data_IF_266545992000
#
_entry.id   IF_266545992000
#
_cell.length_a   1.000
_cell.length_b   1.000
_cell.length_c   1.000
_cell.angle_alpha   90.00
_cell.angle_beta   90.00
_cell.angle_gamma   90.00
#
_symmetry.space_group_name_H-M   'P 1'
#
loop_
_entity.id
_entity.type
_entity.pdbx_description
1 polymer ?
#
# COMPACT_ATOMS: atom_id res chain seq x y z
N UNK A 1 -71.77 -0.92 16.25
CA UNK A 1 -70.44 -0.56 16.67
C UNK A 1 -69.36 -0.48 17.16
N UNK A 2 -68.12 -0.78 16.53
CA UNK A 2 -67.16 -0.02 16.05
C UNK A 2 -66.31 0.38 17.87
N UNK A 3 -65.11 -0.45 17.79
CA UNK A 3 -63.70 -0.77 17.06
C UNK A 3 -62.64 -1.04 18.22
N UNK A 4 -61.69 -1.89 17.70
CA UNK A 4 -60.72 -2.15 18.52
C UNK A 4 -59.76 -1.17 18.46
N UNK A 5 -58.85 -0.29 19.25
CA UNK A 5 -57.32 -0.04 18.89
C UNK A 5 -56.06 -1.00 19.34
N UNK A 6 -55.80 -0.94 17.88
CA UNK A 6 -54.27 -2.15 17.71
C UNK A 6 -53.58 -1.05 17.08
N UNK A 7 -52.49 -0.63 18.25
CA UNK A 7 -51.02 0.10 17.19
C UNK A 7 -50.06 -0.91 17.66
N UNK A 8 -50.18 -1.27 16.52
CA UNK A 8 -48.98 -2.59 16.18
C UNK A 8 -47.47 -1.78 16.07
N UNK A 9 -46.66 -2.03 17.25
CA UNK A 9 -45.21 -2.05 16.24
C UNK A 9 -44.98 -1.48 14.41
N UNK A 10 -44.12 -0.85 14.66
CA UNK A 10 -43.40 -0.42 13.57
C UNK A 10 -42.01 0.16 14.25
N UNK A 11 -41.36 -0.02 15.17
CA UNK A 11 -40.08 0.55 15.47
C UNK A 11 -39.28 -0.98 15.46
N UNK A 12 -39.01 -2.18 14.92
CA UNK A 12 -38.17 -2.84 14.93
C UNK A 12 -37.74 -3.30 13.97
N UNK A 13 -37.70 -3.13 12.88
CA UNK A 13 -37.01 -3.44 11.70
C UNK A 13 -36.45 -2.53 10.73
N UNK A 14 -36.50 -1.55 11.41
CA UNK A 14 -35.19 -0.35 10.90
C UNK A 14 -34.09 -0.55 11.27
N UNK A 15 -34.25 -1.27 12.67
CA UNK A 15 -32.79 -1.02 13.26
C UNK A 15 -31.87 -2.50 13.17
N UNK A 16 -32.78 -3.18 12.78
CA UNK A 16 -31.81 -4.66 12.04
C UNK A 16 -31.59 -4.51 10.62
N UNK A 17 -31.93 -3.68 10.00
CA UNK A 17 -31.26 -3.34 8.20
C UNK A 17 -29.98 -2.71 8.81
N UNK A 18 -29.39 -1.98 9.65
CA UNK A 18 -28.58 -0.94 10.26
C UNK A 18 -27.25 -1.93 10.76
N UNK A 19 -27.84 -2.69 11.29
CA UNK A 19 -26.85 -3.44 11.98
C UNK A 19 -26.14 -4.81 11.01
N UNK A 20 -27.02 -5.47 9.96
CA UNK A 20 -26.85 -6.08 9.08
C UNK A 20 -25.89 -5.55 7.92
N UNK A 21 -26.22 -4.44 7.42
CA UNK A 21 -24.83 -3.15 6.87
C UNK A 21 -23.79 -2.93 7.72
N UNK A 22 -23.61 -2.99 9.06
CA UNK A 22 -22.43 -2.49 9.52
C UNK A 22 -21.49 -4.29 10.16
N UNK A 23 -22.52 -5.08 9.86
CA UNK A 23 -21.75 -6.40 10.06
C UNK A 23 -21.14 -6.89 8.61
N UNK A 24 -21.01 -6.33 7.42
CA UNK A 24 -21.14 -6.56 6.01
C UNK A 24 -20.07 -5.63 5.74
N UNK A 25 -19.84 -5.13 6.63
CA UNK A 25 -18.64 -3.56 5.84
C UNK A 25 -17.36 -3.95 6.48
N UNK A 26 -16.64 -3.89 5.15
CA UNK A 26 -15.12 -4.31 5.11
C UNK A 26 -14.74 -5.76 5.08
N UNK A 27 -15.89 -6.43 4.56
CA UNK A 27 -15.87 -7.70 4.35
C UNK A 27 -15.68 -7.70 2.94
N UNK A 28 -14.56 -8.93 2.28
CA UNK A 28 -14.89 -9.21 1.07
C UNK A 28 -16.23 -9.62 0.46
N UNK A 29 -16.74 -9.29 -0.62
CA UNK A 29 -18.27 -9.35 -1.31
C UNK A 29 -19.33 -8.29 -0.37
N UNK A 30 -18.97 -7.80 0.72
CA UNK A 30 -19.72 -6.93 1.74
C UNK A 30 -19.77 -5.55 0.95
N UNK A 31 -20.43 -4.36 1.85
CA UNK A 31 -20.50 -3.26 1.41
C UNK A 31 -19.90 -2.48 1.27
N UNK A 32 -19.44 -1.69 0.22
CA UNK A 32 -18.28 -0.75 0.15
C UNK A 32 -19.07 0.95 0.50
N UNK A 33 -17.86 1.53 0.37
CA UNK A 33 -18.59 3.21 0.50
C UNK A 33 -19.11 3.86 -0.05
N UNK A 34 -20.65 4.23 -0.03
CA UNK A 34 -21.76 4.54 -1.23
C UNK A 34 -21.07 6.13 -1.84
N UNK A 35 -19.66 6.43 -1.61
CA UNK A 35 -19.52 7.57 -2.10
C UNK A 35 -18.02 7.98 -2.91
N UNK A 36 -17.69 6.67 -3.52
CA UNK A 36 -16.31 6.22 -3.91
C UNK A 36 -16.07 7.17 -4.72
N UNK A 37 -17.11 7.41 -5.97
CA UNK A 37 -17.18 7.96 -7.33
C UNK A 37 -17.32 9.23 -6.83
N UNK A 38 -18.15 10.07 -5.82
CA UNK A 38 -17.44 11.25 -5.18
C UNK A 38 -16.41 12.25 -4.72
N UNK A 39 -15.54 10.81 -4.06
CA UNK A 39 -14.34 11.44 -3.58
C UNK A 39 -13.58 11.20 -4.71
N UNK A 40 -13.59 10.27 -5.25
CA UNK A 40 -12.39 9.77 -6.54
C UNK A 40 -12.44 10.99 -7.72
N UNK A 41 -13.40 11.47 -7.61
CA UNK A 41 -13.91 13.03 -8.67
C UNK A 41 -13.28 14.74 -7.94
N UNK A 42 -13.30 14.58 -6.14
CA UNK A 42 -12.84 15.21 -5.93
C UNK A 42 -11.12 14.89 -5.72
N UNK A 43 -10.58 14.04 -5.86
CA UNK A 43 -9.39 13.63 -6.01
C UNK A 43 -8.76 13.80 -7.13
N UNK A 44 -9.28 13.64 -8.20
CA UNK A 44 -9.38 13.69 -9.45
C UNK A 44 -9.30 15.33 -10.20
N UNK A 45 -9.57 16.34 -9.03
CA UNK A 45 -9.54 18.20 -9.62
C UNK A 45 -8.31 18.22 -9.86
N UNK A 46 -7.62 17.68 -9.37
CA UNK A 46 -5.80 17.88 -9.71
C UNK A 46 -5.03 16.94 -10.65
N UNK A 47 -4.64 17.46 -11.28
CA UNK A 47 -4.40 16.46 -13.20
C UNK A 47 -2.91 15.79 -13.30
N UNK A 48 -2.55 15.32 -11.78
CA UNK A 48 -1.63 14.30 -11.99
C UNK A 48 -1.71 13.15 -12.71
N UNK A 49 -0.46 12.81 -13.01
CA UNK A 49 -0.41 12.04 -14.22
C UNK A 49 -0.39 10.42 -13.79
N UNK A 50 0.69 9.85 -12.92
CA UNK A 50 0.70 8.99 -12.19
C UNK A 50 0.76 8.90 -10.60
N UNK A 51 0.46 7.74 -10.12
CA UNK A 51 0.83 7.66 -8.48
C UNK A 51 1.23 6.61 -7.96
N UNK A 52 1.96 6.23 -7.23
CA UNK A 52 3.35 5.31 -7.10
C UNK A 52 2.49 5.16 -5.21
N UNK A 53 1.40 3.97 -5.40
CA UNK A 53 0.93 3.49 -4.50
C UNK A 53 1.99 2.38 -3.68
N UNK A 54 2.19 2.64 -2.21
CA UNK A 54 2.98 2.02 -1.37
C UNK A 54 1.78 1.49 -0.28
N UNK A 55 1.75 0.50 -0.17
CA UNK A 55 0.98 -0.44 0.68
C UNK A 55 1.97 -0.52 2.11
N UNK A 56 1.36 -0.46 3.13
CA UNK A 56 2.34 -0.89 4.14
C UNK A 56 2.42 -2.11 4.37
N UNK A 57 3.06 -2.21 5.22
CA UNK A 57 3.43 -3.63 5.69
C UNK A 57 2.79 -4.28 6.85
N UNK A 58 2.02 -5.50 6.43
CA UNK A 58 0.98 -6.65 7.31
C UNK A 58 1.23 -7.32 8.03
N UNK A 59 2.69 -8.13 7.94
CA UNK A 59 2.89 -9.44 8.19
C UNK A 59 4.03 -9.25 9.33
N UNK A 60 4.13 -10.60 10.10
CA UNK A 60 4.76 -10.31 11.25
C UNK A 60 6.21 -10.74 10.73
N UNK A 61 6.45 -11.17 9.37
CA UNK A 61 7.94 -11.99 8.96
C UNK A 61 8.15 -12.15 7.31
N UNK A 62 7.78 -10.72 6.74
CA UNK A 62 8.31 -10.77 5.41
C UNK A 62 7.53 -9.91 4.40
N UNK A 63 6.90 -8.65 4.52
CA UNK A 63 5.64 -8.19 3.46
C UNK A 63 6.15 -6.40 3.87
N UNK A 64 7.60 -6.25 3.33
CA UNK A 64 7.97 -4.95 3.99
C UNK A 64 7.22 -3.71 3.40
N UNK A 65 5.74 -3.79 3.19
CA UNK A 65 4.70 -3.14 1.85
C UNK A 65 4.56 -3.58 1.03
N UNK A 66 4.49 -3.08 -0.16
CA UNK A 66 3.61 -3.39 -1.42
C UNK A 66 3.82 -2.28 -2.42
N UNK A 67 3.90 -2.42 -3.79
CA UNK A 67 4.25 -1.01 -4.79
C UNK A 67 3.52 -1.24 -5.75
N UNK A 68 2.53 -0.53 -6.54
CA UNK A 68 1.55 -0.47 -6.84
C UNK A 68 1.57 1.01 -8.02
N UNK A 69 1.32 1.27 -9.34
CA UNK A 69 1.47 2.12 -10.13
C UNK A 69 0.30 2.25 -10.75
N UNK A 70 -0.53 3.49 -10.11
CA UNK A 70 -1.76 4.27 -10.91
C UNK A 70 -1.51 5.14 -12.49
N UNK A 71 -1.89 4.60 -13.29
CA UNK A 71 -1.68 5.41 -14.56
C UNK A 71 -3.13 6.43 -14.32
N UNK A 72 -3.27 7.32 -14.52
CA UNK A 72 -4.30 8.09 -14.90
C UNK A 72 -5.28 7.92 -16.18
N UNK A 73 -6.39 8.25 -16.04
CA UNK A 73 -7.56 7.60 -17.35
C UNK A 73 -6.57 6.21 -18.24
N UNK A 74 -6.26 5.54 -17.30
CA UNK A 74 -6.10 3.90 -17.99
C UNK A 74 -7.45 3.23 -17.78
N UNK A 75 -8.63 3.69 -17.47
CA UNK A 75 -9.91 3.01 -17.68
C UNK A 75 -11.15 4.29 -17.35
N UNK A 76 -11.80 4.59 -18.65
CA UNK A 76 -13.17 5.70 -18.73
C UNK A 76 -13.46 6.05 -16.89
N UNK A 77 -13.09 7.42 -16.67
CA UNK A 77 -13.55 7.71 -15.07
C UNK A 77 -12.92 7.43 -13.84
N UNK A 78 -11.67 6.36 -14.17
CA UNK A 78 -10.76 6.60 -12.89
C UNK A 78 -9.72 6.11 -13.69
N UNK A 79 -8.15 5.89 -12.80
CA UNK A 79 -7.28 4.99 -13.30
C UNK A 79 -7.18 3.87 -13.12
N UNK A 80 -6.19 3.36 -13.85
CA UNK A 80 -5.44 1.75 -13.99
C UNK A 80 -4.45 1.81 -13.30
N UNK A 81 -4.32 0.51 -12.35
CA UNK A 81 -3.47 0.36 -11.14
C UNK A 81 -3.02 -0.89 -11.72
N UNK A 82 -1.33 -0.72 -11.47
CA UNK A 82 -0.72 -1.75 -12.04
C UNK A 82 -0.14 -2.73 -10.93
N UNK A 83 -0.03 -3.60 -10.35
CA UNK A 83 0.19 -4.54 -9.44
C UNK A 83 0.66 -5.39 -9.56
N UNK A 84 2.01 -5.93 -9.25
CA UNK A 84 2.59 -7.21 -9.19
C UNK A 84 2.05 -8.51 -8.32
N UNK A 85 1.14 -9.58 -8.48
CA UNK A 85 0.69 -10.56 -8.43
C UNK A 85 1.56 -11.49 -7.38
N UNK A 86 1.36 -11.40 -6.39
CA UNK A 86 2.01 -12.27 -5.16
C UNK A 86 1.99 -13.39 -5.37
N UNK A 87 1.01 -14.15 -6.49
CA UNK A 87 0.17 -15.55 -6.46
C UNK A 87 0.75 -16.21 -7.64
N UNK A 88 1.24 -15.65 -8.88
CA UNK A 88 1.68 -15.55 -9.74
C UNK A 88 2.82 -16.08 -10.12
N UNK A 89 3.59 -17.02 -8.42
CA UNK A 89 4.82 -17.56 -8.72
C UNK A 89 5.02 -18.93 -9.21
N UNK A 90 3.53 -19.62 -9.49
CA UNK A 90 3.56 -21.07 -10.26
C UNK A 90 3.81 -22.28 -8.96
N UNK A 91 3.40 -21.89 -7.94
CA UNK A 91 3.58 -22.57 -6.52
C UNK A 91 2.28 -23.86 -6.57
N UNK A 92 2.54 -24.80 -6.28
CA UNK A 92 1.26 -25.58 -6.62
C UNK A 92 0.39 -25.42 -5.19
N UNK A 93 0.68 -24.88 -3.96
CA UNK A 93 -0.19 -24.11 -2.87
C UNK A 93 -0.65 -22.76 -3.82
N UNK A 94 -0.24 -22.07 -4.64
CA UNK A 94 -1.37 -21.52 -5.64
C UNK A 94 -1.65 -21.70 -6.41
N UNK A 95 -1.82 -23.03 -6.90
CA UNK A 95 -2.90 -23.22 -8.31
C UNK A 95 -4.33 -23.60 -8.43
N UNK A 96 -4.49 -23.31 -7.19
CA UNK A 96 -5.84 -23.09 -7.23
C UNK A 96 -6.60 -22.21 -5.85
N UNK A 97 -7.79 -21.61 -5.97
CA UNK A 97 -8.36 -20.82 -5.01
C UNK A 97 -7.59 -19.10 -4.95
N UNK A 98 -6.33 -18.51 -6.16
CA UNK A 98 -5.94 -17.54 -6.38
C UNK A 98 -6.13 -17.09 -7.66
N UNK A 99 -6.11 -15.97 -7.99
CA UNK A 99 -6.03 -15.30 -9.71
C UNK A 99 -4.65 -16.01 -9.85
N UNK A 100 -4.35 -16.21 -10.65
CA UNK A 100 -2.59 -16.33 -11.07
C UNK A 100 -2.91 -16.37 -13.04
N UNK A 101 -3.68 -16.12 -13.51
CA UNK A 101 -3.91 -15.76 -15.10
C UNK A 101 -2.91 -14.76 -15.35
N UNK A 102 -2.60 -13.64 -14.95
CA UNK A 102 -1.67 -12.67 -15.00
C UNK A 102 -0.56 -12.40 -13.84
N UNK A 103 0.75 -11.86 -14.19
CA UNK A 103 1.79 -11.61 -13.02
C UNK A 103 1.83 -10.27 -12.77
N UNK A 104 0.90 -9.18 -13.46
CA UNK A 104 1.20 -8.03 -13.51
C UNK A 104 -0.42 -7.65 -13.80
N UNK A 105 -1.19 -7.42 -12.50
CA UNK A 105 -2.39 -6.85 -13.01
C UNK A 105 -3.13 -5.56 -13.14
N UNK A 106 -3.86 -5.55 -13.69
CA UNK A 106 -4.64 -4.01 -13.83
C UNK A 106 -6.11 -3.98 -12.99
N UNK A 107 -5.79 -3.15 -12.21
CA UNK A 107 -7.18 -2.97 -11.58
C UNK A 107 -7.55 -1.43 -11.54
N UNK A 108 -9.02 -1.43 -11.69
CA UNK A 108 -9.66 -0.01 -11.35
C UNK A 108 -9.48 0.43 -10.09
N UNK A 109 -8.24 1.98 -9.75
CA UNK A 109 -8.41 2.38 -8.82
C UNK A 109 -9.07 2.28 -7.61
N UNK A 110 -10.73 3.07 -8.07
CA UNK A 110 -11.83 2.65 -6.82
C UNK A 110 -11.58 1.41 -6.60
N UNK A 111 -11.88 0.16 -7.49
CA UNK A 111 -11.57 -1.30 -7.09
C UNK A 111 -9.95 -1.45 -5.91
N UNK A 112 -9.36 -1.21 -6.20
CA UNK A 112 -7.58 -1.53 -5.91
C UNK A 112 -8.09 -1.21 -4.75
N UNK A 113 -8.12 0.33 -4.07
CA UNK A 113 -8.39 0.95 -3.18
C UNK A 113 -9.40 0.62 -1.99
N UNK A 114 -10.88 0.67 -2.84
CA UNK A 114 -11.91 0.80 -1.89
C UNK A 114 -13.05 0.16 -1.69
N UNK A 115 -13.01 -0.84 -3.44
CA UNK A 115 -13.95 -1.81 -2.93
C UNK A 115 -13.81 -3.67 -2.69
N UNK A 116 -15.01 -3.69 -2.06
CA UNK A 116 -14.96 -4.97 -1.36
C UNK A 116 -15.22 -6.34 -2.69
N UNK A 117 -15.35 -6.25 -4.05
CA UNK A 117 -15.37 -7.20 -5.26
C UNK A 117 -14.60 -7.04 -6.29
N UNK A 118 -14.17 -8.09 -6.45
CA UNK A 118 -13.43 -7.86 -7.55
C UNK A 118 -13.90 -8.11 -9.24
N UNK A 119 -12.47 -7.53 -10.15
CA UNK A 119 -13.44 -7.55 -11.75
C UNK A 119 -12.20 -8.63 -12.55
N UNK A 120 -11.58 -8.79 -11.76
CA UNK A 120 -10.55 -9.96 -11.95
C UNK A 120 -11.20 -11.07 -11.85
N UNK A 121 -11.60 -11.87 -10.81
CA UNK A 121 -12.07 -12.86 -10.53
C UNK A 121 -12.47 -13.04 -9.13
N UNK A 122 -13.59 -14.09 -8.83
CA UNK A 122 -13.68 -14.22 -7.68
C UNK A 122 -12.48 -14.85 -6.46
N UNK A 123 -11.66 -15.18 -7.49
CA UNK A 123 -9.94 -15.86 -6.81
C UNK A 123 -9.14 -14.71 -6.44
N UNK A 124 -9.55 -13.61 -6.87
CA UNK A 124 -8.48 -12.44 -6.32
C UNK A 124 -8.34 -12.21 -4.74
N UNK A 125 -7.24 -11.62 -4.39
CA UNK A 125 -7.19 -11.82 -2.94
C UNK A 125 -7.89 -10.17 -2.42
N UNK A 126 -8.64 -10.05 -1.85
CA UNK A 126 -9.15 -8.89 -0.71
C UNK A 126 -7.71 -8.17 0.03
N UNK A 127 -7.25 -7.42 -0.20
CA UNK A 127 -6.40 -6.57 1.11
C UNK A 127 -5.30 -6.46 0.51
N UNK A 128 -4.94 -7.26 -1.08
CA UNK A 128 -3.62 -7.53 -1.34
C UNK A 128 -3.84 -6.68 -2.83
N UNK A 129 -4.96 -7.63 -3.69
CA UNK A 129 -5.08 -6.89 -5.48
C UNK A 129 -6.39 -6.36 -5.42
N UNK A 130 -6.94 -5.87 -4.70
CA UNK A 130 -8.07 -4.78 -3.97
C UNK A 130 -8.50 -5.00 -2.76
N UNK A 131 -9.41 -3.98 -2.66
CA UNK A 131 -9.52 -2.71 -1.17
C UNK A 131 -8.81 -3.09 -0.14
N UNK A 132 -7.63 -2.50 -0.48
CA UNK A 132 -6.06 -1.95 0.33
C UNK A 132 -6.14 -1.44 1.54
N UNK A 133 -7.10 -0.68 1.77
CA UNK A 133 -7.37 0.20 3.02
C UNK A 133 -8.13 -0.21 4.04
N UNK A 134 -8.84 -1.37 3.82
CA UNK A 134 -9.39 -2.88 4.99
C UNK A 134 -7.92 -3.26 5.37
N UNK A 135 -7.30 -4.16 4.98
CA UNK A 135 -5.95 -4.42 5.23
C UNK A 135 -4.43 -3.37 5.74
N UNK A 136 -4.71 -2.64 5.16
CA UNK A 136 -3.35 -1.79 5.38
C UNK A 136 -3.87 -0.28 4.91
N UNK A 137 -2.76 1.03 5.48
CA UNK A 137 -2.72 1.98 5.07
C UNK A 137 -1.87 1.99 3.72
N UNK A 138 -2.18 3.19 2.40
CA UNK A 138 -1.14 3.41 1.56
C UNK A 138 -0.91 4.87 1.51
N UNK A 139 0.06 4.98 0.82
CA UNK A 139 0.57 6.05 1.15
C UNK A 139 0.93 6.26 -1.05
N UNK A 140 0.12 7.32 -1.28
CA UNK A 140 0.19 7.32 -2.46
C UNK A 140 0.74 8.78 -3.39
N UNK A 141 2.02 8.87 -4.20
CA UNK A 141 2.68 9.58 -4.44
C UNK A 141 2.56 9.86 -5.67
N UNK A 142 1.63 11.43 -5.95
CA UNK A 142 1.15 11.59 -7.16
C UNK A 142 2.07 12.35 -8.16
N UNK A 143 2.33 12.61 -9.13
CA UNK A 143 3.38 12.73 -9.64
C UNK A 143 2.84 13.94 -10.88
N UNK A 144 3.08 15.16 -11.52
CA UNK A 144 2.46 15.40 -12.32
C UNK A 144 3.69 15.91 -13.10
N UNK A 145 3.36 16.51 -14.72
CA UNK A 145 3.44 16.79 -15.74
C UNK A 145 4.26 15.57 -16.48
N UNK A 146 3.97 13.99 -16.32
CA UNK A 146 5.38 13.07 -16.90
C UNK A 146 4.26 13.03 -18.47
N UNK A 147 5.29 13.16 -19.47
CA UNK A 147 4.53 13.07 -20.54
C UNK A 147 4.21 11.80 -20.90
N UNK A 148 3.38 11.80 -22.15
CA UNK A 148 2.31 10.88 -22.32
C UNK A 148 3.15 9.63 -22.87
N UNK A 149 4.15 9.76 -23.52
CA UNK A 149 4.91 8.78 -24.14
C UNK A 149 5.49 8.01 -23.23
N UNK A 150 5.97 8.47 -22.09
CA UNK A 150 6.26 7.70 -20.18
C UNK A 150 5.57 7.25 -20.16
N UNK A 151 4.09 7.50 -19.96
CA UNK A 151 2.93 6.71 -19.17
C UNK A 151 3.02 5.52 -20.59
N UNK A 152 2.67 5.51 -21.70
CA UNK A 152 2.22 4.54 -22.43
C UNK A 152 3.76 3.67 -22.03
N UNK A 153 4.91 4.17 -22.38
CA UNK A 153 6.03 3.49 -22.07
C UNK A 153 6.16 2.51 -21.34
N UNK A 154 5.27 2.91 -20.22
CA UNK A 154 5.36 1.93 -18.53
C UNK A 154 4.72 1.21 -18.85
N UNK A 155 3.28 1.46 -19.29
CA UNK A 155 2.32 0.41 -19.45
C UNK A 155 2.11 -0.65 -20.52
N UNK A 156 3.14 -0.29 -21.33
CA UNK A 156 3.41 -1.07 -22.59
C UNK A 156 4.32 -1.99 -22.21
N UNK A 157 5.38 -1.96 -20.93
CA UNK A 157 6.26 -2.57 -20.14
C UNK A 157 5.71 -3.37 -19.33
N UNK A 158 4.40 -2.84 -18.91
CA UNK A 158 3.58 -4.42 -17.67
C UNK A 158 2.76 -5.27 -18.82
N UNK A 159 2.58 -4.90 -19.71
CA UNK A 159 1.76 -5.92 -20.74
C UNK A 159 2.56 -6.76 -21.29
N UNK A 160 4.44 -6.45 -21.74
CA UNK A 160 5.10 -7.35 -21.96
C UNK A 160 5.55 -8.10 -20.76
N UNK A 161 5.44 -7.84 -19.40
CA UNK A 161 5.43 -8.59 -18.28
C UNK A 161 4.64 -9.76 -18.08
N UNK A 162 3.43 -9.50 -18.75
CA UNK A 162 2.60 -10.84 -18.54
C UNK A 162 2.73 -11.43 -20.11
N UNK A 163 2.93 -10.70 -21.19
CA UNK A 163 3.35 -11.58 -22.33
C UNK A 163 4.54 -13.03 -22.21
N UNK A 164 5.45 -12.01 -21.57
CA UNK A 164 6.46 -13.01 -21.28
C UNK A 164 6.13 -14.14 -19.85
N UNK A 165 5.34 -13.66 -19.14
CA UNK A 165 4.74 -14.44 -17.78
C UNK A 165 4.34 -16.05 -19.09
N UNK A 166 3.44 -15.44 -19.68
CA UNK A 166 2.26 -16.71 -20.19
C UNK A 166 3.23 -17.39 -21.18
N UNK A 167 4.28 -16.86 -21.55
CA UNK A 167 5.08 -17.51 -22.87
C UNK A 167 5.92 -18.15 -21.68
N UNK A 168 6.25 -18.22 -20.67
CA UNK A 168 7.21 -18.81 -19.36
C UNK A 168 8.74 -18.58 -20.34
N UNK A 169 8.77 -17.01 -20.55
CA UNK A 169 10.31 -16.43 -21.16
C UNK A 169 11.30 -16.48 -19.87
N UNK A 170 12.19 -16.77 -20.19
CA UNK A 170 13.49 -16.93 -19.28
C UNK A 170 14.54 -15.81 -19.66
N UNK A 171 15.45 -15.44 -19.10
CA UNK A 171 16.65 -14.67 -19.20
C UNK A 171 16.47 -13.42 -19.99
N UNK A 172 15.28 -12.90 -20.06
CA UNK A 172 15.06 -11.21 -20.61
C UNK A 172 15.79 -10.14 -20.00
N UNK A 173 16.00 -9.11 -20.59
CA UNK A 173 17.21 -8.22 -20.63
C UNK A 173 16.44 -7.61 -19.19
N UNK A 174 15.39 -7.63 -18.50
CA UNK A 174 15.39 -7.05 -17.03
C UNK A 174 14.84 -7.86 -15.85
N UNK A 175 15.17 -9.49 -16.35
CA UNK A 175 14.52 -10.61 -15.41
C UNK A 175 16.20 -12.00 -15.75
N UNK A 176 16.72 -11.86 -14.73
CA UNK A 176 17.70 -13.38 -14.97
C UNK A 176 16.61 -14.72 -14.57
N UNK A 177 16.32 -16.05 -15.45
CA UNK A 177 15.76 -16.87 -14.83
C UNK A 177 14.18 -16.52 -15.72
N UNK A 178 12.81 -17.58 -15.26
CA UNK A 178 11.47 -17.75 -15.52
C UNK A 178 10.76 -16.21 -15.10
N UNK A 179 10.54 -15.63 -16.00
CA UNK A 179 9.33 -14.34 -15.40
C UNK A 179 8.39 -15.35 -14.85
N UNK A 180 8.48 -15.05 -14.10
CA UNK A 180 7.63 -15.25 -12.33
C UNK A 180 7.56 -14.61 -11.29
N UNK A 181 6.29 -14.55 -10.42
CA UNK A 181 6.30 -13.78 -9.39
C UNK A 181 7.55 -14.54 -8.15
N UNK A 182 8.85 -13.96 -8.06
CA UNK A 182 9.59 -14.38 -6.60
C UNK A 182 10.16 -13.39 -5.93
N UNK A 183 9.70 -13.35 -5.02
CA UNK A 183 9.66 -12.62 -3.77
C UNK A 183 11.09 -12.13 -3.62
N UNK A 184 11.94 -13.10 -4.07
CA UNK A 184 13.63 -12.58 -3.60
C UNK A 184 14.08 -11.78 -5.22
N UNK A 185 13.35 -12.42 -6.33
CA UNK A 185 14.06 -12.01 -7.99
C UNK A 185 12.98 -10.98 -8.46
N UNK A 186 12.19 -11.30 -8.55
CA UNK A 186 11.06 -10.43 -9.34
C UNK A 186 9.86 -9.94 -8.84
N UNK A 187 9.84 -9.37 -7.68
CA UNK A 187 8.72 -8.82 -6.64
C UNK A 187 8.47 -7.51 -7.21
N UNK A 188 7.07 -6.74 -7.02
CA UNK A 188 6.72 -5.47 -7.07
C UNK A 188 7.44 -4.76 -7.47
N UNK A 189 8.57 -4.18 -6.36
CA UNK A 189 9.76 -3.00 -6.15
C UNK A 189 10.50 -3.24 -7.85
N UNK A 190 11.10 -4.76 -8.08
CA UNK A 190 11.38 -4.84 -9.23
C UNK A 190 10.80 -4.70 -10.19
N UNK A 191 9.67 -5.15 -10.93
CA UNK A 191 8.67 -4.64 -11.99
C UNK A 191 8.34 -3.48 -11.71
N UNK A 192 7.80 -2.76 -11.16
CA UNK A 192 7.67 -1.48 -11.72
C UNK A 192 8.99 -0.55 -11.84
N UNK A 193 10.04 -0.62 -10.80
CA UNK A 193 11.76 -0.13 -11.39
C UNK A 193 11.85 -0.43 -12.55
N UNK A 194 11.79 -1.33 -12.93
CA UNK A 194 12.00 -1.98 -14.16
C UNK A 194 10.92 -1.48 -15.64
N UNK A 195 9.55 -1.30 -15.30
CA UNK A 195 8.81 -0.14 -16.10
C UNK A 195 9.48 1.10 -16.34
N UNK A 196 10.24 1.35 -15.51
CA UNK A 196 10.80 2.95 -15.62
C UNK A 196 12.10 2.80 -16.25
N UNK A 197 13.14 2.02 -15.75
CA UNK A 197 13.89 1.63 -16.70
C UNK A 197 14.21 1.12 -17.75
N UNK A 198 13.76 0.29 -18.35
CA UNK A 198 13.52 -0.72 -19.51
C UNK A 198 12.55 -0.06 -20.32
N UNK A 199 10.90 0.53 -20.24
CA UNK A 199 9.72 1.20 -20.54
C UNK A 199 10.33 2.30 -20.73
N UNK A 200 10.21 3.25 -19.65
CA UNK A 200 10.59 4.68 -19.76
C UNK A 200 11.69 5.40 -19.67
N UNK A 201 13.15 4.22 -20.23
CA UNK A 201 14.00 5.22 -19.91
C UNK A 201 14.61 5.88 -19.62
N UNK A 202 14.40 5.13 -18.09
CA UNK A 202 15.35 5.81 -16.87
C UNK A 202 16.57 4.94 -16.47
N UNK A 203 17.71 5.45 -17.72
CA UNK A 203 18.94 4.85 -17.45
C UNK A 203 19.32 4.82 -16.35
N UNK A 204 19.78 5.54 -15.45
CA UNK A 204 20.17 5.92 -14.35
C UNK A 204 19.95 5.29 -12.78
N UNK A 205 18.03 4.49 -13.17
CA UNK A 205 17.21 4.07 -12.10
C UNK A 205 18.09 2.42 -12.07
N UNK A 206 18.87 2.37 -10.75
CA UNK A 206 19.11 1.10 -10.56
C UNK A 206 18.10 0.36 -9.78
N UNK A 207 17.52 -0.75 -10.44
CA UNK A 207 17.05 -1.83 -10.56
C UNK A 207 17.78 -3.15 -10.64
N UNK A 208 17.72 -3.85 -9.26
CA UNK A 208 19.44 -5.03 -9.04
C UNK A 208 18.70 -6.47 -10.05
N UNK A 209 19.22 -6.85 -10.53
CA UNK A 209 19.08 -7.88 -11.04
C UNK A 209 19.96 -8.78 -10.51
N UNK A 210 20.11 -10.13 -9.66
CA UNK A 210 20.43 -11.01 -9.11
C UNK A 210 21.24 -11.80 -10.16
N UNK A 211 22.58 -11.06 -11.06
CA UNK A 211 23.61 -11.68 -11.87
C UNK A 211 24.11 -13.13 -11.34
N UNK A 212 24.03 -14.34 -11.92
CA UNK A 212 24.22 -15.27 -11.33
C UNK A 212 25.90 -15.42 -11.05
N UNK A 213 26.00 -14.85 -9.89
CA UNK A 213 27.51 -15.09 -9.09
C UNK A 213 27.84 -16.35 -8.66
N UNK A 214 27.97 -17.30 -10.07
CA UNK A 214 28.43 -18.85 -10.13
C UNK A 214 29.04 -19.51 -8.66
N UNK A 215 29.12 -18.76 -7.36
CA UNK A 215 30.03 -19.34 -6.39
C UNK A 215 29.42 -19.42 -5.24
N UNK A 216 28.81 -18.47 -4.20
CA UNK A 216 28.10 -18.49 -2.95
C UNK A 216 26.49 -18.08 -3.30
N UNK A 217 25.65 -18.69 -2.52
CA UNK A 217 23.91 -18.85 -2.23
C UNK A 217 24.64 -18.45 -1.29
N UNK A 218 24.59 -17.10 -0.81
CA UNK A 218 24.70 -15.70 0.32
C UNK A 218 24.00 -14.82 -0.05
N UNK A 219 24.22 -14.30 -1.56
CA UNK A 219 24.26 -13.08 -2.27
C UNK A 219 22.83 -12.37 -2.29
N UNK A 220 21.82 -13.56 -2.53
CA UNK A 220 20.24 -13.59 -3.17
C UNK A 220 19.71 -12.75 -2.48
N UNK A 221 19.68 -12.91 -0.83
CA UNK A 221 19.04 -11.56 0.43
C UNK A 221 19.42 -10.29 -0.29
N UNK A 222 20.57 -10.11 -0.23
CA UNK A 222 20.95 -9.10 0.02
C UNK A 222 20.87 -8.03 -1.89
N UNK A 223 20.39 -8.88 -2.52
CA UNK A 223 20.28 -8.07 -4.05
C UNK A 223 18.80 -7.92 -3.97
N UNK A 224 17.72 -8.70 -3.00
CA UNK A 224 16.13 -8.19 -3.82
C UNK A 224 15.94 -6.69 -3.73
N UNK A 225 15.26 -6.18 -4.51
CA UNK A 225 14.61 -4.63 -4.68
C UNK A 225 14.12 -4.45 -3.50
N UNK A 226 13.90 -3.29 -2.59
CA UNK A 226 13.37 -3.44 -1.23
C UNK A 226 11.83 -2.29 -2.35
N UNK A 227 10.84 -2.39 -1.69
CA UNK A 227 9.64 -1.56 -2.36
C UNK A 227 10.08 0.20 -1.73
N UNK A 228 10.47 0.08 -0.30
CA UNK A 228 10.02 1.78 -0.17
C UNK A 228 11.87 2.22 -0.62
N UNK A 229 12.45 1.67 -0.92
CA UNK A 229 13.62 2.18 -1.28
C UNK A 229 14.18 2.16 -3.40
N UNK A 230 13.01 1.56 -3.60
CA UNK A 230 12.69 1.84 -4.70
C UNK A 230 12.15 2.93 -5.26
N UNK A 231 10.88 3.48 -4.19
CA UNK A 231 9.63 4.30 -4.26
C UNK A 231 10.70 6.03 -3.97
N UNK A 232 11.69 5.73 -3.05
CA UNK A 232 12.63 6.86 -3.04
C UNK A 232 13.60 7.12 -4.35
N UNK A 233 13.81 5.99 -4.57
CA UNK A 233 14.89 6.15 -6.23
C UNK A 233 14.30 7.02 -7.01
N UNK A 234 12.64 6.54 -7.33
CA UNK A 234 11.52 7.23 -8.46
C UNK A 234 11.26 8.55 -7.71
N UNK A 235 10.52 8.55 -6.81
CA UNK A 235 10.62 10.01 -6.41
C UNK A 235 12.17 10.94 -6.34
N UNK A 236 13.34 10.10 -6.14
CA UNK A 236 14.29 10.99 -6.34
C UNK A 236 14.54 11.62 -7.73
N UNK A 237 14.02 10.11 -8.78
CA UNK A 237 14.30 10.54 -10.44
C UNK A 237 13.68 11.70 -10.76
N UNK A 238 12.00 11.46 -10.71
CA UNK A 238 11.24 12.28 -11.06
C UNK A 238 11.60 13.75 -10.36
N UNK A 239 11.38 14.00 -8.90
CA UNK A 239 12.77 15.32 -8.71
C UNK A 239 13.59 15.74 -9.71
N UNK A 240 14.74 15.30 -9.99
CA UNK A 240 15.61 15.69 -11.19
C UNK A 240 15.00 15.43 -12.58
N UNK A 241 14.12 15.55 -13.12
CA UNK A 241 13.38 15.92 -13.79
C UNK A 241 12.27 16.64 -13.93
N UNK A 242 12.20 17.19 -12.63
CA UNK A 242 11.52 18.38 -12.42
C UNK A 242 10.15 18.17 -12.57
N UNK A 243 9.63 16.70 -11.98
CA UNK A 243 8.56 16.82 -12.00
C UNK A 243 7.99 17.19 -10.59
N UNK A 244 6.34 17.55 -10.72
CA UNK A 244 5.47 18.10 -8.95
C UNK A 244 5.26 16.66 -8.93
N UNK A 245 5.32 16.46 -7.47
CA UNK A 245 4.77 15.97 -6.21
C UNK A 245 4.14 16.05 -5.54
N UNK A 246 3.07 15.54 -5.12
CA UNK A 246 2.32 15.23 -3.68
C UNK A 246 1.64 14.19 -3.15
N UNK A 247 1.10 14.35 -1.75
CA UNK A 247 1.17 12.98 -1.63
C UNK A 247 -0.24 12.81 -0.83
N UNK A 248 -0.78 11.63 -0.98
CA UNK A 248 -2.27 11.42 -0.40
C UNK A 248 -2.19 9.94 0.65
N UNK A 249 -2.31 10.28 1.69
CA UNK A 249 -2.65 9.21 2.90
C UNK A 249 -4.48 8.35 2.35
N UNK A 250 -4.32 6.86 1.64
CA UNK A 250 -5.06 6.76 2.18
C UNK A 250 -4.89 5.97 3.25
N UNK A 251 -5.87 6.02 4.57
CA UNK A 251 -6.17 5.15 5.71
C UNK A 251 -6.29 3.88 5.82
N UNK A 252 -5.77 3.13 6.65
CA UNK A 252 -6.57 1.72 6.94
C UNK A 252 -7.81 1.98 7.99
N UNK A 253 -8.79 1.15 7.39
CA UNK A 253 -10.32 0.87 8.00
C UNK A 253 -9.94 0.29 9.32
N UNK A 254 -9.95 0.69 10.37
CA UNK A 254 -9.52 -0.12 11.66
C UNK A 254 -10.85 -1.19 12.04
N UNK A 255 -11.82 -1.07 11.12
CA UNK A 255 -12.95 -2.10 11.92
C UNK A 255 -13.23 -2.90 10.92
N UNK A 256 -12.20 -3.54 9.99
CA UNK A 256 -12.25 -4.47 9.11
C UNK A 256 -12.09 -6.08 10.09
N UNK A 257 -13.36 -6.44 10.07
CA UNK A 257 -13.60 -7.99 11.14
C UNK A 257 -13.22 -8.89 10.20
N UNK A 258 -12.87 -9.01 8.43
CA UNK A 258 -12.17 -10.00 7.44
C UNK A 258 -11.24 -10.44 8.17
N UNK A 259 -11.20 -11.80 7.62
CA UNK A 259 -10.06 -12.86 8.16
C UNK A 259 -10.00 -13.80 6.68
N UNK A 260 -9.06 -13.66 5.88
CA UNK A 260 -8.57 -14.08 4.82
C UNK A 260 -8.54 -15.75 5.36
N UNK A 261 -9.01 -16.18 4.72
CA UNK A 261 -9.06 -17.80 4.52
C UNK A 261 -7.72 -19.00 3.79
N UNK A 262 -7.12 -17.80 3.70
CA UNK A 262 -5.54 -18.17 3.11
C UNK A 262 -4.48 -17.95 4.14
N UNK A 263 -4.62 -17.36 4.83
CA UNK A 263 -3.87 -16.58 6.17
C UNK A 263 -3.40 -17.83 7.31
N UNK A 264 -2.70 -18.45 7.47
CA UNK A 264 -2.04 -19.16 8.41
C UNK A 264 -1.41 -18.52 9.51
N UNK A 265 -1.23 -18.17 11.06
CA UNK A 265 -2.51 -18.09 11.10
C UNK A 265 -3.87 -17.50 11.48
N UNK A 266 -5.26 -17.98 11.04
CA UNK A 266 -6.22 -16.78 11.04
C UNK A 266 -6.01 -15.46 11.72
N UNK A 267 -6.19 -14.16 11.47
CA UNK A 267 -5.71 -12.93 11.94
C UNK A 267 -7.01 -12.19 11.05
N UNK A 268 -7.71 -11.44 11.94
CA UNK A 268 -8.81 -10.25 11.24
C UNK A 268 -7.94 -9.36 10.59
N UNK A 269 -8.05 -8.51 9.79
CA UNK A 269 -8.01 -7.62 8.89
C UNK A 269 -7.35 -6.18 10.24
N UNK A 270 -8.46 -5.57 11.14
CA UNK A 270 -8.19 -5.04 11.77
C UNK A 270 -7.28 -5.50 13.15
N UNK A 271 -6.99 -6.62 13.32
CA UNK A 271 -5.50 -6.72 14.37
C UNK A 271 -4.54 -6.87 13.67
N UNK A 272 -4.64 -6.93 12.14
CA UNK A 272 -3.44 -6.73 11.69
C UNK A 272 -2.75 -5.78 12.05
N UNK A 273 -1.23 -5.74 12.18
CA UNK A 273 -0.33 -4.44 11.87
C UNK A 273 -0.25 -3.47 10.53
N UNK A 274 -0.05 -2.06 10.74
CA UNK A 274 -0.37 -1.21 10.00
C UNK A 274 1.20 -0.12 9.57
N UNK A 275 2.14 -0.93 9.41
CA UNK A 275 3.34 -0.49 9.41
C UNK A 275 4.02 0.43 8.36
N UNK A 276 4.57 1.60 8.30
CA UNK A 276 5.53 1.93 7.43
C UNK A 276 6.55 1.31 6.68
N UNK A 277 6.60 1.24 5.55
CA UNK A 277 7.54 0.06 4.93
C UNK A 277 8.86 0.60 5.24
N UNK A 278 9.94 -0.02 5.52
CA UNK A 278 11.33 0.27 5.91
C UNK A 278 12.12 0.20 4.56
N UNK A 279 13.07 1.43 4.19
CA UNK A 279 13.80 1.71 3.35
C UNK A 279 14.86 1.15 3.15
N UNK A 280 14.85 -0.05 4.30
CA UNK A 280 16.69 -0.73 4.71
C UNK A 280 15.95 -2.10 4.73
N UNK A 281 15.03 -2.64 4.63
CA UNK A 281 14.58 -4.04 5.05
C UNK A 281 13.48 -4.40 4.25
N UNK A 282 13.19 -5.75 4.24
CA UNK A 282 12.32 -6.29 3.56
C UNK A 282 11.68 -7.28 4.54
N UNK A 283 12.60 -7.39 5.82
CA UNK A 283 11.83 -8.76 6.61
C UNK A 283 11.92 -7.43 7.82
N UNK A 284 10.63 -7.14 8.38
CA UNK A 284 10.39 -6.91 9.94
C UNK A 284 10.76 -7.53 11.00
N UNK A 285 12.12 -6.94 11.49
CA UNK A 285 11.88 -7.96 13.01
C UNK A 285 11.61 -6.81 14.03
N UNK A 286 10.87 -7.91 14.91
CA UNK A 286 10.23 -7.27 15.87
C UNK A 286 10.30 -5.84 16.62
N UNK A 287 11.89 -5.91 16.74
CA UNK A 287 12.65 -4.81 17.47
C UNK A 287 13.30 -3.41 16.09
N UNK A 288 12.83 -3.77 15.12
CA UNK A 288 12.68 -2.44 13.86
C UNK A 288 11.68 -1.86 14.29
N UNK A 289 10.53 -1.36 14.95
CA UNK A 289 9.52 -0.45 14.85
C UNK A 289 10.16 1.25 15.26
N UNK A 290 11.16 0.95 15.49
CA UNK A 290 11.77 2.70 15.94
C UNK A 290 11.84 3.52 14.55
N UNK A 291 12.96 2.99 14.24
CA UNK A 291 12.86 3.42 12.46
C UNK A 291 13.78 4.66 12.89
N UNK A 292 14.64 4.85 13.52
CA UNK A 292 15.66 5.68 14.20
C UNK A 292 17.01 5.98 12.99
N UNK A 293 16.82 5.23 12.13
CA UNK A 293 18.18 5.59 11.27
C UNK A 293 17.91 6.19 10.36
N UNK A 294 18.89 6.89 9.42
CA UNK A 294 18.24 8.31 8.64
C UNK A 294 17.37 8.57 7.40
N UNK A 295 17.36 6.78 6.93
CA UNK A 295 17.15 6.64 5.83
C UNK A 295 15.63 6.24 5.73
N UNK A 296 14.95 5.75 7.05
CA UNK A 296 13.35 5.77 6.87
C UNK A 296 13.34 7.36 7.56
N UNK A 297 13.53 7.68 8.49
CA UNK A 297 13.21 8.98 9.07
C UNK A 297 13.36 10.14 8.00
N UNK A 298 14.23 10.12 7.03
CA UNK A 298 14.45 10.83 5.86
C UNK A 298 12.91 10.70 5.20
N UNK A 299 12.96 9.20 4.82
CA UNK A 299 11.22 9.11 3.86
C UNK A 299 10.57 9.69 4.56
N UNK A 300 9.98 9.27 5.57
CA UNK A 300 9.25 9.45 6.53
C UNK A 300 8.90 11.30 6.15
N UNK A 301 9.65 12.25 6.89
CA UNK A 301 9.29 13.44 6.80
C UNK A 301 9.61 14.03 5.42
N UNK A 302 9.76 13.20 4.19
CA UNK A 302 9.63 13.83 2.82
C UNK A 302 8.16 13.38 2.22
N UNK A 303 8.05 12.10 2.41
CA UNK A 303 6.50 11.97 2.48
C UNK A 303 5.66 12.94 3.04
N UNK A 304 5.54 13.46 4.20
CA UNK A 304 4.79 14.01 5.25
C UNK A 304 5.04 15.66 4.62
N UNK A 305 6.16 16.20 4.49
CA UNK A 305 6.50 17.27 3.88
C UNK A 305 5.67 17.52 1.93
N UNK A 306 5.38 16.27 1.51
CA UNK A 306 5.07 16.49 0.00
C UNK A 306 3.42 16.03 0.57
N UNK A 307 3.40 15.49 1.54
CA UNK A 307 1.45 15.62 2.01
C UNK A 307 0.51 16.64 1.79
N UNK A 308 -0.93 16.10 1.40
CA UNK A 308 -1.50 17.29 0.71
C UNK A 308 -2.95 16.94 1.13
N UNK A 309 -3.43 15.18 0.77
CA UNK A 309 -4.59 14.94 1.40
C UNK A 309 -4.62 13.65 2.20
N UNK A 310 -5.61 13.38 2.90
CA UNK A 310 -5.74 12.39 3.74
C UNK A 310 -7.51 11.55 3.60
N UNK A 311 -7.15 10.65 2.82
CA UNK A 311 -8.53 9.92 2.95
C UNK A 311 -8.92 8.72 3.74
N UNK A 312 -10.03 8.81 4.56
CA UNK A 312 -10.37 7.87 5.47
C UNK A 312 -11.87 7.73 5.51
N UNK A 313 -11.93 6.26 5.93
CA UNK A 313 -13.60 5.96 6.25
C UNK A 313 -14.09 6.44 7.50
N UNK A 314 -15.06 7.01 7.62
CA UNK A 314 -15.74 7.63 8.60
C UNK A 314 -16.46 6.29 9.52
N UNK A 315 -16.00 5.95 10.45
CA UNK A 315 -16.70 4.94 11.14
C UNK A 315 -18.37 4.96 11.61
N UNK A 316 -18.78 6.32 11.88
CA UNK A 316 -20.05 6.18 11.81
C UNK A 316 -20.94 6.31 10.88
N UNK A 317 -20.57 6.94 9.65
CA UNK A 317 -21.50 7.19 8.66
C UNK A 317 -21.01 5.69 7.35
N UNK A 318 -19.91 5.34 7.59
CA UNK A 318 -18.91 4.47 6.87
C UNK A 318 -19.08 5.14 5.07
N UNK A 319 -18.90 6.44 4.87
CA UNK A 319 -18.49 7.21 3.76
C UNK A 319 -17.55 7.86 4.22
N UNK A 320 -16.54 7.62 2.94
CA UNK A 320 -15.26 7.65 2.81
C UNK A 320 -15.38 9.45 3.09
N UNK A 321 -14.13 10.45 3.80
CA UNK A 321 -13.81 11.40 3.90
C UNK A 321 -12.72 11.72 3.32
N UNK A 322 -12.28 13.06 2.79
CA UNK A 322 -11.18 13.71 2.36
C UNK A 322 -10.86 15.24 2.95
N UNK A 323 -9.79 14.63 3.69
CA UNK A 323 -9.17 16.54 4.54
C UNK A 323 -7.89 16.61 3.60
N UNK A 324 -8.14 17.88 3.66
CA UNK A 324 -6.71 18.30 2.91
C UNK A 324 -5.56 18.83 4.31
N UNK A 325 -5.04 17.86 4.34
CA UNK A 325 -4.15 17.53 5.75
C UNK A 325 -3.32 18.79 5.75
N UNK A 326 -2.43 19.23 4.58
CA UNK A 326 -1.24 20.34 4.50
C UNK A 326 -1.17 20.77 3.13
N UNK A 327 -0.69 22.16 3.03
CA UNK A 327 -0.36 22.48 2.29
C UNK A 327 1.28 21.81 1.41
N UNK A 328 1.34 20.93 0.60
CA UNK A 328 2.39 20.54 0.04
C UNK A 328 3.54 21.47 -0.32
N UNK A 329 4.85 21.13 0.33
CA UNK A 329 5.66 21.60 -0.43
C UNK A 329 6.48 21.25 -1.49
N UNK A 330 7.34 22.26 -2.55
CA UNK A 330 8.13 21.90 -3.61
C UNK A 330 9.08 21.07 -3.28
N UNK A 331 9.36 19.79 -4.18
CA UNK A 331 10.13 18.81 -3.92
C UNK A 331 11.55 18.94 -3.38
N UNK A 332 12.15 20.16 -3.85
CA UNK A 332 13.61 20.68 -3.41
C UNK A 332 13.43 20.98 -2.08
N UNK A 333 12.68 22.11 -1.50
CA UNK A 333 12.11 22.41 -0.27
C UNK A 333 12.20 21.39 0.64
N UNK A 334 11.06 20.04 0.13
CA UNK A 334 11.22 19.07 1.13
C UNK A 334 11.79 18.02 1.18
N UNK A 335 12.88 18.08 0.19
CA UNK A 335 14.62 17.57 0.61
C UNK A 335 14.73 18.36 1.68
N UNK A 336 15.13 19.18 2.17
CA UNK A 336 15.87 20.07 3.02
C UNK A 336 15.32 19.96 3.97
N UNK A 337 14.06 20.09 3.82
CA UNK A 337 13.18 19.80 5.46
C UNK A 337 13.21 18.46 5.50
N UNK A 338 13.00 17.40 5.15
CA UNK A 338 13.19 16.06 4.96
C UNK A 338 14.92 15.55 5.84
N UNK A 339 16.02 16.02 5.42
CA UNK A 339 17.08 16.06 5.92
C UNK A 339 17.48 16.21 6.66
N UNK A 340 17.10 17.99 7.32
CA UNK A 340 17.29 18.35 8.56
C UNK A 340 16.57 17.94 9.77
N UNK A 341 15.27 17.56 9.78
CA UNK A 341 14.19 16.64 10.49
C UNK A 341 14.87 15.23 10.42
N UNK A 342 15.44 14.22 9.51
CA UNK A 342 15.65 13.36 9.94
C UNK A 342 16.97 12.87 11.00
N UNK A 343 18.01 14.20 10.56
CA UNK A 343 19.49 14.76 11.40
C UNK A 343 18.68 14.87 12.71
N UNK A 344 17.53 16.05 12.90
CA UNK A 344 17.50 16.15 14.30
C UNK A 344 16.71 14.68 15.13
N UNK A 345 15.79 14.23 14.38
CA UNK A 345 15.28 13.09 15.40
C UNK A 345 16.22 12.18 15.61
N UNK A 346 16.96 11.62 14.37
CA UNK A 346 17.79 11.06 14.83
C UNK A 346 19.27 11.02 15.81
N UNK A 347 19.39 12.59 15.97
CA UNK A 347 20.52 13.22 17.35
C UNK A 347 19.48 12.98 18.39
N UNK A 348 18.37 12.94 18.54
CA UNK A 348 17.96 13.31 19.45
C UNK A 348 17.17 12.06 19.95
N UNK A 349 17.42 10.79 19.12
CA UNK A 349 16.89 9.35 19.59
C UNK A 349 18.03 8.86 20.04
N UNK A 350 19.24 9.15 19.90
CA UNK A 350 21.32 9.30 20.39
C UNK A 350 21.21 9.50 21.61
N UNK A 351 20.57 11.04 21.70
CA UNK A 351 20.62 11.41 23.44
C UNK A 351 19.41 11.03 24.30
N UNK A 352 18.54 9.99 23.68
CA UNK A 352 17.27 9.37 24.00
C UNK A 352 16.33 11.06 24.94
N UNK A 353 16.00 11.98 23.94
CA UNK A 353 15.28 12.49 25.00
C UNK A 353 13.93 12.55 24.39
N UNK A 354 12.76 13.16 24.95
CA UNK A 354 11.23 12.63 24.34
C UNK A 354 11.27 13.64 23.71
N UNK A 355 10.33 13.60 22.40
CA UNK A 355 10.51 14.79 21.34
C UNK A 355 9.24 14.05 20.82
N UNK A 356 8.35 14.46 20.03
CA UNK A 356 7.53 14.70 18.69
C UNK A 356 8.04 14.51 17.53
N UNK A 357 8.30 13.50 17.24
CA UNK A 357 8.81 13.39 15.63
C UNK A 357 8.11 13.61 14.67
N UNK A 358 7.71 14.67 13.92
CA UNK A 358 6.68 15.21 12.97
C UNK A 358 6.42 14.10 11.74
N UNK A 359 7.57 13.66 11.58
CA UNK A 359 7.19 12.27 10.39
C UNK A 359 6.64 11.18 11.26
N UNK A 360 6.90 10.73 12.24
CA UNK A 360 6.24 9.62 12.91
C UNK A 360 4.84 9.33 13.19
N UNK A 361 3.91 10.39 13.22
CA UNK A 361 3.18 10.50 14.35
C UNK A 361 1.87 11.59 13.25
N UNK A 362 2.29 12.15 12.02
CA UNK A 362 1.13 12.44 10.85
C UNK A 362 0.16 11.12 10.63
N UNK A 363 0.65 10.12 10.62
CA UNK A 363 -0.11 8.70 10.11
C UNK A 363 -0.97 7.87 11.26
N UNK A 364 -0.69 8.20 12.83
CA UNK A 364 -1.13 7.93 14.28
C UNK A 364 -1.78 9.07 15.06
N UNK A 365 -2.83 9.31 15.07
CA UNK A 365 -3.01 9.95 16.34
C UNK A 365 -2.61 8.61 17.33
N UNK A 366 -2.02 8.57 18.40
CA UNK A 366 -1.30 7.86 19.02
C UNK A 366 -2.53 7.70 20.11
N UNK A 367 -3.27 6.18 19.43
CA UNK A 367 -3.35 4.87 20.49
C UNK A 367 -2.73 3.67 20.02
N UNK A 368 -1.51 3.83 20.41
CA UNK A 368 -0.51 2.55 20.64
C UNK A 368 -0.97 2.24 21.97
N UNK A 369 -1.65 2.06 22.84
CA UNK A 369 -1.60 2.09 24.51
C UNK A 369 -1.93 1.18 24.79
N UNK A 370 -1.41 -0.06 23.78
CA UNK A 370 -1.98 -1.74 24.10
C UNK A 370 -0.54 -2.00 23.79
N UNK A 371 0.66 -1.40 23.16
CA UNK A 371 1.73 -1.83 22.89
C UNK A 371 2.70 -2.26 23.78
N UNK A 372 2.60 -0.96 25.01
CA UNK A 372 3.46 -1.09 26.13
C UNK A 372 2.79 -1.94 27.61
N UNK A 373 1.87 -2.31 27.58
CA UNK A 373 1.48 -3.05 28.92
C UNK A 373 2.36 -4.42 28.89
N UNK A 374 3.92 -4.65 29.45
CA UNK A 374 4.74 -5.61 29.48
C UNK A 374 5.42 -5.44 30.97
N UNK A 375 5.10 -6.28 31.78
CA UNK A 375 5.85 -6.68 32.91
C UNK A 375 6.89 -8.15 33.13
N UNK A 376 7.98 -7.75 33.39
CA UNK A 376 9.44 -7.86 32.32
C UNK A 376 9.54 -9.58 32.75
N UNK A 377 8.37 -10.47 33.15
CA UNK A 377 8.45 -11.85 33.63
C UNK A 377 7.70 -13.03 33.08
N UNK A 378 6.94 -12.53 32.04
CA UNK A 378 6.00 -13.51 31.26
C UNK A 378 4.80 -14.14 31.76
N UNK A 379 4.14 -13.52 32.68
CA UNK A 379 3.34 -14.04 33.37
C UNK A 379 2.27 -12.91 33.51
N UNK A 380 0.27 -13.38 33.36
CA UNK A 380 -0.24 -12.40 32.94
C UNK A 380 -0.67 -11.64 34.61
N UNK A 381 -1.09 -10.43 35.14
CA UNK A 381 -1.88 -9.95 35.90
C UNK A 381 -2.69 -9.81 35.73
N UNK A 382 -3.60 -10.75 37.06
CA UNK A 382 -4.85 -10.21 36.98
C UNK A 382 -5.48 -9.34 37.14
N UNK A 383 -7.11 -9.45 36.11
CA UNK A 383 -7.55 -7.92 36.25
C UNK A 383 -8.37 -7.45 37.71
N UNK A 384 -7.77 -5.97 37.70
CA UNK A 384 -8.56 -5.33 39.17
C UNK A 384 -9.80 -4.77 38.94
N UNK A 385 -10.58 -5.10 39.52
CA UNK A 385 -12.34 -5.09 39.36
C UNK A 385 -13.35 -3.83 38.80
#
# INVERSE_FOLDING_TARGET
>A
MRARFAYGLVAATLFFATELVAADFGSKDGVAPANIDEITEILRQDPYDLELLISFGTSKGGSAGHLALAVRDGVPGDDLVYSANFYADRSDEHASGFYTADLMLGIPKKEYLFKTSSSLAETAAFGLDFGEIYKRSVIGVRVYGVPADEKTAVTDFFQRVNADYHRQAEDTEYHDGEVKYDYMRLNCAKTIGAAFRFGAGYEHLEVTSAKLLKRRRIVVAATANIPMEMAMKLIKEWGRRGYAMDVVLYKKYGGSTYVDPNDDPPVAFKDLPNRFPSVLSRDFRRDAGEYEDFDNLYAMHLLYSLGRYRVQVNEQTLLLEVKQAKNTKPYAEAVELATAGARSDMENNRRKLLFRSKGKYFWESADNSHLYDFTEDGKRQPSRE
#
